data_IF_616959310221
#
_entry.id   IF_616959310221
#
_cell.length_a   1.000
_cell.length_b   1.000
_cell.length_c   1.000
_cell.angle_alpha   90.00
_cell.angle_beta   90.00
_cell.angle_gamma   90.00
#
_symmetry.space_group_name_H-M   'P 1'
#
loop_
_entity.id
_entity.type
_entity.pdbx_description
1 polymer ?
#
# COMPACT_ATOMS: atom_id res chain seq x y z
N UNK A 1 -29.89 -11.10 -10.49
CA UNK A 1 -28.03 -9.80 -10.24
C UNK A 1 -26.96 -10.49 -10.89
N UNK A 2 -26.44 -9.00 -12.12
CA UNK A 2 -25.38 -10.14 -12.64
C UNK A 2 -23.88 -9.43 -11.72
N UNK A 3 -23.15 -10.10 -11.00
CA UNK A 3 -21.83 -9.58 -10.43
C UNK A 3 -20.64 -9.93 -10.85
N UNK A 4 -20.28 -10.18 -12.50
CA UNK A 4 -19.70 -10.33 -13.54
C UNK A 4 -19.15 -8.80 -13.12
N UNK A 5 -18.01 -8.88 -13.67
CA UNK A 5 -16.88 -7.85 -14.28
C UNK A 5 -17.67 -6.95 -15.66
N UNK A 6 -17.61 -5.92 -15.89
CA UNK A 6 -17.66 -5.12 -17.47
C UNK A 6 -16.70 -5.85 -18.14
N UNK A 7 -16.80 -5.30 -19.24
CA UNK A 7 -15.85 -5.38 -20.67
C UNK A 7 -14.41 -5.28 -20.36
N UNK A 8 -14.52 -3.70 -19.85
CA UNK A 8 -13.35 -2.92 -19.58
C UNK A 8 -13.02 -3.35 -18.39
N UNK A 9 -13.40 -3.75 -17.14
CA UNK A 9 -12.95 -4.41 -16.02
C UNK A 9 -12.33 -5.27 -16.46
N UNK A 10 -12.74 -6.44 -17.14
CA UNK A 10 -11.99 -7.82 -17.93
C UNK A 10 -10.77 -7.36 -18.59
N UNK A 11 -10.38 -6.39 -19.20
CA UNK A 11 -10.05 -6.05 -19.99
C UNK A 11 -8.58 -5.78 -19.32
N UNK A 12 -8.96 -4.94 -18.44
CA UNK A 12 -7.91 -4.20 -17.31
C UNK A 12 -7.57 -5.61 -16.20
N UNK A 13 -7.98 -6.19 -15.59
CA UNK A 13 -7.53 -7.59 -15.44
C UNK A 13 -6.87 -8.73 -16.29
N UNK A 14 -6.89 -8.66 -17.58
CA UNK A 14 -6.05 -9.52 -18.29
C UNK A 14 -4.76 -8.25 -18.62
N UNK A 15 -4.58 -6.93 -18.43
CA UNK A 15 -3.70 -6.46 -18.69
C UNK A 15 -3.00 -6.45 -17.72
N UNK A 16 -3.88 -6.81 -16.46
CA UNK A 16 -2.76 -6.76 -14.99
C UNK A 16 -2.23 -7.83 -15.10
N UNK A 17 -2.55 -9.27 -15.80
CA UNK A 17 -2.34 -10.16 -15.40
C UNK A 17 -1.30 -10.78 -16.61
N UNK A 18 -1.16 -10.03 -17.18
CA UNK A 18 0.25 -9.91 -18.66
C UNK A 18 0.87 -9.41 -17.94
N UNK A 19 0.96 -8.40 -17.38
CA UNK A 19 2.01 -7.45 -16.76
C UNK A 19 2.64 -8.01 -15.46
N UNK A 20 1.83 -8.89 -15.01
CA UNK A 20 2.67 -9.59 -13.69
C UNK A 20 3.29 -10.74 -14.47
N UNK A 21 3.10 -11.71 -15.46
CA UNK A 21 3.92 -12.62 -16.27
C UNK A 21 5.06 -11.95 -16.60
N UNK A 22 5.13 -10.46 -17.15
CA UNK A 22 6.59 -10.09 -17.61
C UNK A 22 7.76 -9.36 -16.60
N UNK A 23 6.53 -9.13 -15.54
CA UNK A 23 7.24 -8.44 -14.62
C UNK A 23 7.73 -9.20 -13.08
N UNK A 24 7.25 -10.03 -12.80
CA UNK A 24 7.73 -11.11 -11.57
C UNK A 24 8.53 -12.15 -12.16
N UNK A 25 9.61 -12.26 -11.58
CA UNK A 25 10.62 -12.72 -11.73
C UNK A 25 11.06 -14.30 -10.81
N UNK A 26 11.41 -15.33 -10.84
CA UNK A 26 11.72 -16.19 -9.71
C UNK A 26 12.49 -14.90 -8.87
N UNK A 27 13.43 -14.22 -8.98
CA UNK A 27 14.67 -13.42 -8.29
C UNK A 27 13.61 -12.37 -7.24
N UNK A 28 12.62 -11.96 -7.83
CA UNK A 28 11.31 -11.19 -7.03
C UNK A 28 11.18 -12.58 -5.57
N UNK A 29 10.77 -13.45 -6.50
CA UNK A 29 9.80 -14.39 -5.55
C UNK A 29 10.95 -14.68 -4.35
N UNK A 30 11.79 -14.83 -4.78
CA UNK A 30 13.03 -14.93 -3.63
C UNK A 30 13.16 -13.79 -2.21
N UNK A 31 13.65 -12.72 -3.28
CA UNK A 31 13.61 -11.76 -2.29
C UNK A 31 12.56 -11.49 -1.26
N UNK A 32 11.37 -11.94 -1.99
CA UNK A 32 9.98 -11.95 -0.79
C UNK A 32 10.10 -12.42 -0.08
N UNK A 33 10.48 -13.62 -0.58
CA UNK A 33 10.69 -15.31 0.62
C UNK A 33 11.70 -15.38 1.85
N UNK A 34 12.68 -14.25 0.90
CA UNK A 34 13.86 -14.58 2.45
C UNK A 34 14.72 -13.34 2.84
N UNK A 35 13.91 -11.70 2.29
CA UNK A 35 14.76 -10.83 2.41
C UNK A 35 14.54 -10.52 3.80
N UNK A 36 15.70 -9.95 4.26
CA UNK A 36 15.71 -8.54 5.54
C UNK A 36 15.11 -7.97 5.46
N UNK A 37 14.61 -7.09 4.56
CA UNK A 37 13.99 -6.19 4.58
C UNK A 37 12.55 -6.41 4.33
N UNK A 38 11.74 -7.73 5.14
CA UNK A 38 10.62 -8.03 5.11
C UNK A 38 9.98 -8.24 3.32
N UNK A 39 10.91 -8.56 2.90
CA UNK A 39 10.36 -9.38 1.39
C UNK A 39 10.38 -7.88 0.13
N UNK A 40 10.95 -6.49 1.26
CA UNK A 40 10.82 -5.63 -0.15
C UNK A 40 12.08 -4.71 -0.26
N UNK A 41 12.83 -5.38 -1.22
CA UNK A 41 14.25 -5.21 -1.02
C UNK A 41 14.05 -4.81 -2.76
N UNK A 42 15.23 -4.46 -3.38
CA UNK A 42 15.22 -3.94 -4.80
C UNK A 42 14.40 -4.40 -6.06
N UNK A 43 14.16 -5.34 -5.83
CA UNK A 43 13.26 -5.78 -7.31
C UNK A 43 11.68 -5.82 -6.99
N UNK A 44 11.44 -5.81 -5.55
CA UNK A 44 10.07 -5.23 -5.02
C UNK A 44 10.06 -4.01 -4.86
N UNK A 45 10.72 -2.85 -5.68
CA UNK A 45 10.59 -1.43 -5.23
C UNK A 45 10.82 -1.17 -6.53
N UNK A 46 11.63 -1.91 -7.57
CA UNK A 46 11.30 -1.62 -8.83
C UNK A 46 9.99 -1.95 -9.52
N UNK A 47 9.47 -2.97 -9.58
CA UNK A 47 8.15 -4.22 -9.58
C UNK A 47 6.97 -2.68 -8.98
N UNK A 48 7.27 -2.00 -7.85
CA UNK A 48 6.12 -1.05 -7.24
C UNK A 48 6.42 0.20 -7.98
N UNK A 49 7.40 0.32 -8.48
CA UNK A 49 7.55 2.04 -9.86
C UNK A 49 6.86 1.66 -10.70
N UNK A 50 6.92 0.52 -11.75
CA UNK A 50 6.33 0.08 -12.51
C UNK A 50 4.87 -0.40 -12.77
N UNK A 51 4.04 -0.82 -11.50
CA UNK A 51 2.66 -0.55 -11.42
C UNK A 51 2.17 0.52 -11.37
N UNK A 52 3.32 1.76 -10.57
CA UNK A 52 2.98 3.41 -10.38
C UNK A 52 3.38 4.23 -11.87
N UNK A 53 3.50 3.23 -12.30
CA UNK A 53 4.44 4.29 -13.53
C UNK A 53 2.46 3.47 -14.88
N UNK A 54 2.10 2.30 -14.58
CA UNK A 54 0.52 2.07 -15.02
C UNK A 54 -0.55 3.03 -14.33
N UNK A 55 -0.08 3.45 -13.19
CA UNK A 55 -1.36 4.54 -12.78
C UNK A 55 -2.40 3.57 -11.77
N UNK A 56 -2.01 2.31 -11.95
CA UNK A 56 -2.36 0.92 -11.10
C UNK A 56 -2.55 1.62 -9.19
N UNK A 57 -2.00 2.51 -8.70
CA UNK A 57 -1.77 2.67 -7.35
C UNK A 57 -2.42 3.82 -7.20
N UNK A 58 -3.33 3.99 -6.78
CA UNK A 58 -4.04 4.83 -6.20
C UNK A 58 -4.88 5.18 -7.10
N UNK A 59 -6.06 4.13 -7.80
CA UNK A 59 -6.59 4.27 -8.67
C UNK A 59 -7.85 5.16 -8.80
N UNK A 60 -8.65 4.55 -6.82
CA UNK A 60 -9.72 5.60 -6.56
C UNK A 60 -9.71 6.78 -6.11
N UNK A 61 -8.35 7.23 -5.55
CA UNK A 61 -7.69 8.24 -4.63
C UNK A 61 -8.02 9.36 -5.51
N UNK A 62 -8.19 10.73 -4.86
CA UNK A 62 -8.13 11.92 -5.91
C UNK A 62 -7.51 12.52 -6.22
N UNK A 63 -7.61 12.78 -7.88
CA UNK A 63 -6.78 13.15 -9.05
C UNK A 63 -5.63 14.25 -8.43
N UNK A 64 -6.82 15.25 -7.54
CA UNK A 64 -5.19 16.28 -6.93
C UNK A 64 -3.86 16.03 -6.18
N UNK A 65 -4.58 14.79 -5.97
CA UNK A 65 -3.14 13.90 -5.11
C UNK A 65 -2.04 12.94 -5.96
N UNK A 66 -2.77 13.02 -7.17
CA UNK A 66 -2.35 12.23 -8.05
C UNK A 66 -2.49 10.81 -8.13
N UNK A 67 -3.87 10.69 -7.94
CA UNK A 67 -5.13 9.17 -8.15
C UNK A 67 -5.88 9.36 -9.40
N UNK A 68 -6.53 8.33 -9.78
CA UNK A 68 -7.33 8.29 -10.55
C UNK A 68 -8.82 9.13 -10.73
N UNK A 69 -9.25 9.11 -9.50
CA UNK A 69 -10.86 9.52 -8.82
C UNK A 69 -11.55 8.25 -9.50
N UNK A 70 -11.06 6.81 -9.92
CA UNK A 70 -11.50 5.90 -10.55
C UNK A 70 -12.84 5.21 -9.80
N UNK A 71 -12.92 3.71 -10.40
CA UNK A 71 -13.46 2.70 -9.49
C UNK A 71 -12.77 2.19 -8.32
N UNK A 72 -13.38 2.06 -7.20
CA UNK A 72 -12.86 1.01 -6.53
C UNK A 72 -12.67 -0.54 -6.84
N UNK A 73 -13.43 -0.89 -7.43
CA UNK A 73 -13.37 -2.25 -8.33
C UNK A 73 -12.27 -2.12 -9.21
N UNK A 74 -11.72 -1.22 -10.03
CA UNK A 74 -10.92 -1.21 -10.88
C UNK A 74 -9.69 -1.02 -10.07
N UNK A 75 -9.53 -0.64 -8.65
CA UNK A 75 -8.25 -0.62 -7.73
C UNK A 75 -8.14 -2.31 -7.36
N UNK A 76 -9.38 -3.03 -6.94
CA UNK A 76 -9.61 -3.90 -6.20
C UNK A 76 -9.33 -5.34 -7.14
N UNK A 77 -9.23 -5.44 -8.52
CA UNK A 77 -9.09 -5.87 -9.41
C UNK A 77 -7.60 -6.01 -9.70
N UNK A 78 -6.76 -4.41 -9.89
CA UNK A 78 -5.44 -5.05 -9.95
C UNK A 78 -4.88 -5.48 -8.43
N UNK A 79 -5.47 -5.18 -7.02
CA UNK A 79 -4.64 -5.47 -6.39
C UNK A 79 -4.79 -7.22 -5.83
N UNK A 80 -6.01 -7.62 -6.04
CA UNK A 80 -6.53 -9.20 -5.74
C UNK A 80 -5.38 -10.10 -7.07
N UNK A 81 -5.22 -9.84 -8.79
CA UNK A 81 -4.25 -10.06 -9.65
C UNK A 81 -2.95 -10.08 -8.81
N UNK A 82 -2.41 -9.14 -7.99
CA UNK A 82 -0.99 -9.43 -7.57
C UNK A 82 -1.37 -10.31 -6.29
N UNK A 83 -2.43 -10.04 -5.65
CA UNK A 83 -2.61 -11.01 -3.77
C UNK A 83 -2.37 -12.47 -4.59
N UNK A 84 -3.12 -12.68 -5.74
CA UNK A 84 -3.10 -14.15 -6.02
C UNK A 84 -1.59 -15.02 -6.37
N UNK A 85 -0.47 -13.85 -7.00
CA UNK A 85 1.17 -13.98 -6.32
C UNK A 85 1.48 -14.07 -5.57
N UNK A 86 0.77 -13.68 -4.48
CA UNK A 86 1.21 -13.51 -2.78
C UNK A 86 1.94 -12.15 -2.86
N UNK A 87 1.56 -11.28 -3.92
CA UNK A 87 2.60 -9.84 -3.98
C UNK A 87 1.39 -8.88 -3.43
N UNK A 88 1.84 -8.15 -2.23
CA UNK A 88 1.34 -6.56 -2.07
C UNK A 88 1.52 -5.76 -2.69
N UNK A 89 0.96 -4.90 -3.51
CA UNK A 89 1.26 -4.15 -4.63
C UNK A 89 0.96 -2.09 -3.79
N UNK A 90 1.62 -1.74 -3.91
CA UNK A 90 0.96 -0.47 -3.26
C UNK A 90 0.95 0.15 -1.75
N UNK A 91 1.63 -0.80 -1.27
CA UNK A 91 2.43 -0.30 0.63
C UNK A 91 1.73 0.71 1.60
N UNK A 92 0.52 1.48 0.88
CA UNK A 92 -0.67 2.12 1.17
C UNK A 92 -1.38 1.66 2.21
N UNK A 93 -2.07 0.68 2.60
CA UNK A 93 -2.85 -0.46 2.96
C UNK A 93 -3.98 0.61 3.94
N UNK A 94 -4.33 0.59 5.15
CA UNK A 94 -5.06 1.63 5.63
C UNK A 94 -4.47 3.13 5.84
N UNK A 95 -3.22 3.26 5.64
CA UNK A 95 -2.94 4.24 5.80
C UNK A 95 -3.23 5.67 4.87
N UNK A 96 -3.45 5.32 3.55
CA UNK A 96 -3.68 6.60 2.24
C UNK A 96 -5.22 6.89 2.50
N UNK A 97 -6.30 5.88 3.33
CA UNK A 97 -7.18 6.05 3.36
C UNK A 97 -7.57 7.54 4.83
N UNK A 98 -6.92 6.54 5.63
CA UNK A 98 -6.89 7.42 7.01
C UNK A 98 -6.19 9.64 6.61
N UNK A 99 -4.95 9.29 5.81
CA UNK A 99 -4.66 10.73 5.54
C UNK A 99 -5.33 11.56 5.12
N UNK A 100 -6.69 10.58 3.31
CA UNK A 100 -7.42 11.64 2.76
C UNK A 100 -8.39 11.97 3.48
N UNK A 101 -8.80 11.14 4.56
CA UNK A 101 -10.20 11.30 5.16
C UNK A 101 -9.52 12.59 6.67
N UNK A 102 -8.73 12.66 7.16
CA UNK A 102 -8.39 13.11 8.33
C UNK A 102 -7.04 14.21 8.00
N UNK A 103 -6.30 13.94 7.30
CA UNK A 103 -4.79 14.47 7.14
C UNK A 103 -4.96 16.32 6.65
N UNK A 104 -4.37 17.33 6.80
CA UNK A 104 -4.40 18.41 6.56
C UNK A 104 -3.42 18.37 5.56
N UNK A 105 -4.58 19.15 4.46
CA UNK A 105 -3.91 19.67 2.96
C UNK A 105 -1.87 19.07 2.50
N UNK A 106 -1.10 19.88 3.85
CA UNK A 106 0.00 19.35 3.53
C UNK A 106 0.87 18.12 3.45
N UNK A 107 0.04 17.39 4.96
CA UNK A 107 -0.07 16.27 5.05
C UNK A 107 -0.60 15.27 3.51
N UNK A 108 -1.96 15.62 2.69
CA UNK A 108 -2.29 14.75 1.82
C UNK A 108 -1.30 15.04 0.31
N UNK A 109 -1.16 16.48 0.24
CA UNK A 109 -0.28 16.47 -0.97
C UNK A 109 1.06 16.27 -0.14
N UNK A 110 1.56 15.86 0.76
CA UNK A 110 2.83 15.04 0.26
C UNK A 110 3.26 13.77 0.55
N UNK A 111 2.01 12.82 1.45
CA UNK A 111 2.19 11.71 1.28
C UNK A 111 1.12 11.05 0.19
N UNK A 112 0.36 10.99 -0.30
CA UNK A 112 -0.33 10.60 -1.09
C UNK A 112 0.41 10.48 -2.36
N UNK A 113 0.69 11.57 -3.05
CA UNK A 113 1.94 11.54 -4.14
C UNK A 113 3.17 10.81 -3.98
N UNK A 114 3.95 10.67 -2.90
CA UNK A 114 4.61 9.79 -2.79
C UNK A 114 4.12 7.93 -2.55
N UNK A 115 3.37 7.51 -1.91
CA UNK A 115 2.95 6.75 -2.02
C UNK A 115 2.27 5.74 -3.67
N UNK A 116 1.82 7.19 -4.12
CA UNK A 116 1.58 6.39 -5.46
C UNK A 116 2.57 6.24 -6.67
N UNK A 117 3.79 7.53 -6.02
CA UNK A 117 5.04 6.66 -7.17
C UNK A 117 5.60 5.68 -6.11
N UNK A 118 5.75 5.08 -5.31
CA UNK A 118 6.19 4.36 -4.57
C UNK A 118 7.61 4.64 -3.55
N UNK A 119 7.59 6.27 -3.43
CA UNK A 119 8.86 6.53 -2.78
C UNK A 119 8.27 6.34 -1.29
N UNK A 120 7.10 6.46 -0.82
CA UNK A 120 6.95 6.44 0.54
C UNK A 120 6.18 5.29 0.93
N UNK A 121 6.34 4.25 2.25
CA UNK A 121 6.16 2.84 2.35
C UNK A 121 5.40 3.70 3.59
N UNK A 122 4.25 2.93 3.68
CA UNK A 122 3.11 3.29 4.93
C UNK A 122 3.01 1.95 5.68
N UNK A 123 3.50 2.15 7.03
CA UNK A 123 3.58 1.02 8.02
C UNK A 123 2.47 1.16 9.23
N UNK A 124 1.97 0.01 9.65
CA UNK A 124 1.17 0.19 10.94
C UNK A 124 1.92 -0.12 12.40
N UNK A 125 1.58 0.56 13.17
CA UNK A 125 3.06 0.59 14.64
C UNK A 125 1.75 0.02 15.39
N UNK A 126 0.54 -0.55 15.47
CA UNK A 126 -0.45 -0.77 15.94
C UNK A 126 -0.10 -2.08 17.39
N UNK A 127 0.31 -2.80 17.09
CA UNK A 127 0.89 -4.38 18.28
C UNK A 127 1.69 -4.29 18.97
N UNK A 128 1.86 -4.97 19.92
CA UNK A 128 3.17 -4.97 20.68
C UNK A 128 3.54 -6.20 21.56
N UNK A 129 4.67 -6.95 22.13
CA UNK A 129 4.56 -7.95 22.35
C UNK A 129 3.52 -8.79 23.24
N UNK A 130 2.98 -7.64 24.21
CA UNK A 130 1.90 -8.73 25.11
C UNK A 130 0.56 -8.08 24.91
N UNK A 131 0.42 -7.33 23.53
CA UNK A 131 -0.69 -6.92 23.17
C UNK A 131 -1.12 -6.76 21.57
N UNK A 132 -2.21 -7.64 21.27
CA UNK A 132 -2.15 -7.80 19.86
C UNK A 132 -3.58 -7.90 19.83
N UNK A 133 -4.65 -8.43 19.50
CA UNK A 133 -6.65 -8.53 19.89
C UNK A 133 -6.97 -7.23 20.73
N UNK A 134 -6.15 -7.28 22.34
CA UNK A 134 -6.36 -6.56 23.24
C UNK A 134 -5.59 -4.97 23.03
N UNK A 135 -6.35 -4.04 22.11
CA UNK A 135 -5.43 -3.13 21.94
C UNK A 135 -5.78 -2.03 23.32
N UNK A 136 -6.60 -2.40 24.52
CA UNK A 136 -7.01 -1.60 25.43
C UNK A 136 -5.55 -2.02 26.59
N UNK A 137 -4.86 -2.98 26.25
CA UNK A 137 -3.66 -3.78 27.16
C UNK A 137 -2.12 -2.73 26.22
N UNK A 138 -2.58 -2.06 25.18
CA UNK A 138 -1.37 -1.28 24.92
C UNK A 138 -0.11 -0.85 25.98
N UNK A 139 0.79 -0.38 25.87
CA UNK A 139 1.83 0.31 27.29
C UNK A 139 2.59 0.92 26.39
N UNK A 140 3.19 1.32 25.03
CA UNK A 140 4.18 2.13 24.88
C UNK A 140 3.36 3.38 24.65
N UNK A 141 3.74 4.45 25.70
CA UNK A 141 3.61 5.99 26.08
C UNK A 141 4.69 6.64 25.35
N UNK A 142 3.57 8.16 25.15
CA UNK A 142 4.44 9.40 24.25
C UNK A 142 4.34 10.17 25.17
N UNK A 143 5.18 10.64 25.84
CA UNK A 143 5.06 11.81 27.23
C UNK A 143 5.50 13.18 26.21
N UNK A 144 4.43 14.18 26.65
CA UNK A 144 5.44 15.82 25.81
C UNK A 144 6.42 15.66 26.87
N UNK A 145 7.43 16.49 26.28
CA UNK A 145 8.54 17.03 26.70
C UNK A 145 9.31 18.80 26.44
N UNK A 146 8.58 19.66 26.63
CA UNK A 146 8.77 20.72 25.53
C UNK A 146 7.93 20.96 24.61
N UNK A 147 8.51 20.64 23.43
CA UNK A 147 8.02 20.81 21.98
C UNK A 147 8.18 19.36 21.46
N UNK A 148 8.94 18.24 22.16
CA UNK A 148 9.39 17.14 21.51
C UNK A 148 8.46 15.79 22.44
N UNK A 149 8.64 14.62 22.20
CA UNK A 149 7.72 13.51 22.77
C UNK A 149 9.06 12.91 23.10
N UNK A 150 8.86 12.06 24.37
CA UNK A 150 9.40 11.07 24.77
C UNK A 150 8.64 9.42 24.82
N UNK A 151 9.28 9.00 24.03
CA UNK A 151 8.04 7.52 23.83
C UNK A 151 9.23 6.12 24.44
N UNK A 152 8.25 5.70 24.90
CA UNK A 152 8.57 4.69 26.06
C UNK A 152 8.09 3.05 25.66
N UNK A 153 8.50 2.26 25.00
CA UNK A 153 8.02 0.85 24.48
C UNK A 153 8.33 0.25 23.70
N UNK A 154 7.58 -0.55 23.05
CA UNK A 154 7.70 -1.64 21.99
C UNK A 154 6.48 -1.85 20.77
N UNK A 155 7.14 -1.72 19.57
CA UNK A 155 6.48 -1.48 18.83
C UNK A 155 6.47 -2.93 17.68
#
# INVERSE_FOLDING_TARGET
>A
MDFGYTKEQETLRQEVETFIDNNVSQGLLDEMEGGEEGGRGPEYRDLVKKVADKGWIGISWPKEYGGQSGSRIDQYIVEEEFMRRGIAVGGAGSGAPAILAAGTEEQKGFFIPGMIRGDIIFALGFTEPQAGADLAGLQCRAVRDGDDFVINGQK
#
